data_IF_880418374854
#
_entry.id   IF_880418374854
#
_cell.length_a   1.000
_cell.length_b   1.000
_cell.length_c   1.000
_cell.angle_alpha   90.00
_cell.angle_beta   90.00
_cell.angle_gamma   90.00
#
_symmetry.space_group_name_H-M   'P 1'
#
loop_
_entity.id
_entity.type
_entity.pdbx_description
1 polymer ?
#
# COMPACT_ATOMS: atom_id res chain seq x y z
N UNK A 1 44.74 40.40 7.71
CA UNK A 1 43.40 41.35 8.24
C UNK A 1 44.01 41.61 9.48
N UNK A 2 44.43 40.98 10.69
CA UNK A 2 44.67 40.68 12.34
C UNK A 2 46.21 41.66 12.44
N UNK A 3 47.20 41.64 11.36
CA UNK A 3 48.11 42.23 11.65
C UNK A 3 47.90 43.93 11.25
N UNK A 4 47.19 44.30 11.02
CA UNK A 4 46.76 45.20 10.50
C UNK A 4 45.69 46.59 11.88
N UNK A 5 44.73 45.30 12.60
CA UNK A 5 43.96 45.83 13.14
C UNK A 5 44.72 46.09 14.56
N UNK A 6 45.74 45.22 15.08
CA UNK A 6 46.64 44.64 16.25
C UNK A 6 47.67 46.46 15.92
N UNK A 7 48.20 47.16 14.49
CA UNK A 7 49.12 48.08 15.08
C UNK A 7 48.17 49.46 15.12
N UNK A 8 46.71 49.25 15.00
CA UNK A 8 45.42 50.89 14.71
C UNK A 8 45.14 50.88 16.61
N UNK A 9 45.46 49.18 17.30
CA UNK A 9 45.23 49.70 18.98
C UNK A 9 45.98 49.72 19.55
N UNK A 10 47.98 49.49 19.03
CA UNK A 10 49.05 49.73 19.63
C UNK A 10 48.63 51.34 19.77
N UNK A 11 48.43 52.12 18.67
CA UNK A 11 48.63 53.35 18.44
C UNK A 11 47.85 54.07 19.24
N UNK A 12 46.49 53.93 19.37
CA UNK A 12 45.48 53.92 20.45
C UNK A 12 45.95 54.18 21.56
N UNK A 13 46.30 53.11 22.26
CA UNK A 13 46.82 53.09 23.42
C UNK A 13 47.93 53.77 24.07
N UNK A 14 48.67 53.84 22.70
CA UNK A 14 49.84 54.82 23.33
C UNK A 14 49.53 56.47 23.20
N UNK A 15 48.77 56.50 22.78
CA UNK A 15 48.33 58.16 22.43
C UNK A 15 47.31 58.35 23.80
N UNK A 16 46.89 57.27 24.66
CA UNK A 16 45.84 57.55 26.16
C UNK A 16 44.29 57.52 25.13
N UNK A 17 44.26 57.59 23.93
CA UNK A 17 42.63 57.58 23.56
C UNK A 17 42.00 55.73 23.92
N UNK A 18 41.95 55.91 25.40
CA UNK A 18 41.05 54.38 25.76
C UNK A 18 39.65 54.57 24.71
N UNK A 19 39.01 55.53 25.04
CA UNK A 19 37.48 55.40 24.58
C UNK A 19 36.95 55.07 23.52
N UNK A 20 38.69 55.36 22.19
CA UNK A 20 38.38 54.83 20.67
C UNK A 20 39.19 53.84 20.94
N UNK A 21 40.34 52.65 21.32
CA UNK A 21 40.18 51.82 21.44
C UNK A 21 38.98 50.99 21.65
N UNK A 22 38.62 51.04 22.78
CA UNK A 22 37.34 50.21 23.31
C UNK A 22 35.99 49.78 22.18
N UNK A 23 35.76 51.48 21.38
CA UNK A 23 34.80 51.19 20.24
C UNK A 23 35.56 50.08 18.79
N UNK A 24 37.00 50.22 18.71
CA UNK A 24 37.20 49.74 17.50
C UNK A 24 37.42 48.58 17.47
N UNK A 25 37.67 47.66 19.24
CA UNK A 25 37.77 46.31 19.96
C UNK A 25 36.37 46.01 19.68
N UNK A 26 35.36 46.54 19.94
CA UNK A 26 34.03 46.24 19.99
C UNK A 26 33.61 46.10 18.54
N UNK A 27 33.78 47.15 17.43
CA UNK A 27 33.57 47.10 16.18
C UNK A 27 33.78 45.35 15.36
N UNK A 28 35.86 45.09 16.07
CA UNK A 28 36.52 44.04 15.57
C UNK A 28 35.54 42.50 15.98
N UNK A 29 35.04 42.77 17.36
CA UNK A 29 34.09 41.55 17.96
C UNK A 29 32.68 41.44 16.98
N UNK A 30 32.24 43.03 16.40
CA UNK A 30 30.78 42.72 16.29
C UNK A 30 31.09 41.76 14.99
N UNK A 31 32.38 42.14 14.10
CA UNK A 31 32.78 41.99 12.64
C UNK A 31 33.19 40.47 12.80
N UNK A 32 33.64 40.12 13.49
CA UNK A 32 34.25 38.28 13.44
C UNK A 32 32.53 38.12 14.10
N UNK A 33 31.60 38.28 14.72
CA UNK A 33 30.45 37.72 14.73
C UNK A 33 29.92 37.42 13.71
N UNK A 34 29.61 38.35 13.14
CA UNK A 34 28.61 38.63 11.50
C UNK A 34 29.29 37.49 10.85
N UNK A 35 30.69 37.57 10.97
CA UNK A 35 31.44 36.89 9.69
C UNK A 35 30.86 35.17 10.19
N UNK A 36 31.08 34.79 11.34
CA UNK A 36 30.63 33.57 11.84
C UNK A 36 29.28 33.59 11.65
N UNK A 37 28.04 34.48 12.19
CA UNK A 37 26.77 34.37 11.78
C UNK A 37 26.57 33.77 10.14
N UNK A 38 27.44 34.46 9.01
CA UNK A 38 27.10 34.15 7.90
C UNK A 38 27.61 33.41 6.87
N UNK A 39 28.69 32.38 7.51
CA UNK A 39 29.26 31.20 7.58
C UNK A 39 28.23 29.99 8.06
N UNK A 40 27.73 30.17 9.38
CA UNK A 40 26.56 29.80 10.00
C UNK A 40 25.43 29.46 8.96
N UNK A 41 25.32 30.73 8.90
CA UNK A 41 24.21 30.98 7.58
C UNK A 41 23.85 29.55 6.51
N UNK A 42 25.16 30.36 5.97
CA UNK A 42 25.33 29.74 4.50
C UNK A 42 25.74 27.52 4.84
N UNK A 43 26.10 27.61 5.85
CA UNK A 43 26.17 26.16 5.86
C UNK A 43 24.84 25.10 6.41
N UNK A 44 24.03 26.07 7.22
CA UNK A 44 23.08 25.91 7.58
C UNK A 44 21.55 25.47 6.58
N UNK A 45 21.78 26.80 4.77
CA UNK A 45 21.41 26.43 3.81
C UNK A 45 21.40 25.89 2.93
N UNK A 46 22.98 25.14 2.85
CA UNK A 46 23.72 24.51 2.00
C UNK A 46 22.84 22.58 2.72
N UNK A 47 23.32 22.79 3.72
CA UNK A 47 22.54 21.78 4.56
C UNK A 47 20.95 21.16 4.38
N UNK A 48 20.17 22.39 4.59
CA UNK A 48 18.43 22.29 4.12
C UNK A 48 18.35 22.12 2.36
N UNK A 49 19.39 22.31 1.90
CA UNK A 49 19.31 22.06 0.55
C UNK A 49 19.26 20.36 0.31
N UNK A 50 20.59 19.93 0.41
CA UNK A 50 21.18 18.56 0.71
C UNK A 50 20.05 17.86 1.46
N UNK A 51 18.93 18.40 2.32
CA UNK A 51 18.05 17.47 2.86
C UNK A 51 17.14 17.32 2.04
N UNK A 52 16.80 18.47 1.99
CA UNK A 52 15.56 18.51 0.60
C UNK A 52 15.52 17.47 -0.58
N UNK A 53 16.84 17.58 -1.42
CA UNK A 53 16.89 16.65 -2.26
C UNK A 53 16.84 15.43 -1.85
N UNK A 54 17.38 14.95 -0.77
CA UNK A 54 17.33 13.36 -0.31
C UNK A 54 15.93 13.23 0.37
N UNK A 55 14.94 14.14 0.68
CA UNK A 55 13.82 13.99 0.70
C UNK A 55 12.73 13.91 -0.50
N UNK A 56 13.20 14.09 -1.42
CA UNK A 56 12.69 14.09 -2.57
C UNK A 56 12.85 13.00 -3.33
N UNK A 57 14.39 12.43 -3.27
CA UNK A 57 14.40 11.13 -3.65
C UNK A 57 13.79 10.01 -3.02
N UNK A 58 13.14 10.11 -2.13
CA UNK A 58 12.53 8.95 -1.16
C UNK A 58 11.05 9.14 -1.40
N UNK A 59 10.70 10.54 -1.44
CA UNK A 59 9.30 10.96 -2.42
C UNK A 59 8.61 10.42 -3.88
N UNK A 60 9.67 10.78 -3.93
CA UNK A 60 9.64 9.60 -5.95
C UNK A 60 9.41 8.56 -6.01
N UNK A 61 9.98 7.49 -4.69
CA UNK A 61 10.31 5.79 -4.58
C UNK A 61 8.51 5.38 -4.26
N UNK A 62 8.31 6.59 -3.28
CA UNK A 62 6.86 6.21 -2.47
C UNK A 62 6.45 6.85 -3.58
N UNK A 63 5.46 7.71 -4.20
CA UNK A 63 5.05 8.37 -5.62
C UNK A 63 4.80 6.69 -6.49
N UNK A 64 6.25 6.37 -6.66
CA UNK A 64 6.42 5.32 -7.90
C UNK A 64 5.91 3.80 -7.55
N UNK A 65 5.63 3.05 -5.45
CA UNK A 65 5.24 2.36 -5.94
C UNK A 65 3.39 2.64 -4.94
N UNK A 66 3.09 3.68 -4.81
CA UNK A 66 1.91 3.80 -5.01
C UNK A 66 1.07 3.70 -6.33
N UNK A 67 1.81 4.23 -6.84
CA UNK A 67 0.74 4.10 -8.49
C UNK A 67 1.06 2.69 -8.75
N UNK A 68 1.95 1.67 -8.30
CA UNK A 68 2.31 0.12 -9.07
C UNK A 68 1.04 -0.18 -7.79
N UNK A 69 0.61 0.04 -6.70
CA UNK A 69 -0.16 -0.25 -5.91
C UNK A 69 -1.55 0.22 -6.73
N UNK A 70 -1.95 1.39 -6.95
CA UNK A 70 -3.30 1.57 -7.40
C UNK A 70 -3.48 1.17 -8.68
N UNK A 71 -2.80 0.47 -9.74
CA UNK A 71 -2.65 -0.83 -10.81
C UNK A 71 -3.01 -1.81 -10.34
N UNK A 72 -2.61 -2.56 -9.25
CA UNK A 72 -3.23 -3.76 -8.64
C UNK A 72 -4.11 -3.66 -7.97
N UNK A 73 -4.48 -2.22 -7.22
CA UNK A 73 -6.64 -2.03 -6.89
C UNK A 73 -7.09 -2.00 -7.77
N UNK A 74 -6.66 -2.02 -8.73
CA UNK A 74 -8.00 -1.62 -10.14
C UNK A 74 -8.10 -3.36 -10.65
N UNK A 75 -7.30 -4.01 -10.87
CA UNK A 75 -7.30 -5.68 -11.39
C UNK A 75 -8.14 -6.36 -9.96
N UNK A 76 -7.28 -6.33 -9.01
CA UNK A 76 -8.23 -7.29 -8.19
C UNK A 76 -9.96 -6.38 -7.60
N UNK A 77 -10.23 -4.77 -7.03
CA UNK A 77 -11.33 -4.62 -7.48
C UNK A 77 -12.26 -5.20 -8.58
N UNK A 78 -11.87 -4.93 -9.83
CA UNK A 78 -12.68 -5.88 -11.03
C UNK A 78 -12.64 -7.39 -10.12
N UNK A 79 -11.85 -8.53 -10.28
CA UNK A 79 -11.85 -9.50 -10.07
C UNK A 79 -13.28 -9.92 -8.72
N UNK A 80 -13.00 -9.46 -7.57
CA UNK A 80 -13.62 -9.11 -7.02
C UNK A 80 -15.34 -8.68 -6.51
N UNK A 81 -15.73 -7.74 -7.79
CA UNK A 81 -16.53 -6.99 -8.06
C UNK A 81 -16.87 -8.42 -9.03
N UNK A 82 -16.74 -9.05 -10.04
CA UNK A 82 -17.12 -9.92 -10.97
C UNK A 82 -17.58 -11.19 -10.12
N UNK A 83 -16.76 -11.69 -9.24
CA UNK A 83 -17.00 -12.83 -8.66
C UNK A 83 -17.67 -12.54 -7.67
N UNK A 84 -18.42 -11.62 -7.27
CA UNK A 84 -18.66 -11.32 -5.97
C UNK A 84 -20.19 -11.29 -6.88
N UNK A 85 -20.24 -10.78 -7.73
CA UNK A 85 -21.52 -10.60 -8.81
C UNK A 85 -22.22 -12.02 -8.84
N UNK A 86 -21.41 -12.40 -9.49
CA UNK A 86 -21.02 -14.20 -9.40
C UNK A 86 -22.00 -15.02 -8.66
N UNK A 87 -21.67 -14.68 -7.20
CA UNK A 87 -21.60 -15.39 -5.69
C UNK A 87 -23.13 -15.07 -5.60
N UNK A 88 -23.46 -13.49 -5.96
CA UNK A 88 -25.24 -13.28 -5.56
C UNK A 88 -25.75 -13.82 -6.21
N UNK A 89 -26.05 -14.03 -7.66
CA UNK A 89 -26.76 -14.69 -8.26
C UNK A 89 -26.74 -16.49 -7.92
N UNK A 90 -25.83 -17.04 -7.53
CA UNK A 90 -25.18 -18.03 -6.65
C UNK A 90 -26.50 -18.49 -5.27
N UNK A 91 -26.04 -17.41 -4.85
CA UNK A 91 -27.12 -17.54 -3.30
C UNK A 91 -28.73 -17.28 -4.05
N UNK A 92 -28.65 -16.62 -5.05
CA UNK A 92 -29.97 -16.51 -5.10
C UNK A 92 -30.91 -18.05 -5.75
N UNK A 93 -30.01 -18.39 -6.52
CA UNK A 93 -30.70 -19.96 -6.81
C UNK A 93 -30.54 -20.77 -5.76
N UNK A 94 -29.63 -20.70 -4.92
CA UNK A 94 -29.42 -21.48 -3.82
C UNK A 94 -30.86 -21.73 -2.47
N UNK A 95 -31.51 -20.37 -2.67
CA UNK A 95 -32.63 -19.81 -1.83
C UNK A 95 -33.90 -20.29 -2.43
N UNK A 96 -33.86 -19.99 -4.14
CA UNK A 96 -35.02 -20.97 -4.40
C UNK A 96 -35.12 -21.91 -5.04
N UNK A 97 -33.95 -22.68 -4.58
CA UNK A 97 -33.97 -24.55 -4.67
C UNK A 97 -33.48 -24.67 -6.53
N UNK A 98 -33.15 -23.46 -7.09
CA UNK A 98 -32.80 -23.82 -8.45
C UNK A 98 -31.42 -23.49 -8.95
N UNK A 99 -30.39 -24.27 -7.95
CA UNK A 99 -29.47 -24.12 -8.55
C UNK A 99 -28.94 -25.33 -9.43
N UNK A 100 -29.75 -26.55 -9.75
CA UNK A 100 -29.73 -27.54 -10.79
C UNK A 100 -29.51 -26.68 -12.39
N UNK A 101 -29.98 -25.74 -12.66
CA UNK A 101 -31.00 -24.91 -13.45
C UNK A 101 -29.42 -24.58 -14.41
N UNK A 102 -28.34 -24.24 -13.35
CA UNK A 102 -27.22 -23.72 -14.50
C UNK A 102 -25.56 -24.03 -13.21
N UNK A 103 -25.26 -24.87 -13.82
CA UNK A 103 -24.02 -25.78 -13.17
C UNK A 103 -22.79 -24.26 -13.77
N UNK A 104 -22.87 -23.82 -14.75
CA UNK A 104 -21.82 -22.79 -14.98
C UNK A 104 -21.65 -21.74 -14.11
N UNK A 105 -22.64 -21.20 -13.62
CA UNK A 105 -22.52 -20.34 -12.70
C UNK A 105 -21.70 -20.45 -11.41
N UNK A 106 -22.09 -21.68 -10.68
CA UNK A 106 -21.53 -22.55 -9.90
C UNK A 106 -20.06 -22.98 -10.01
N UNK A 107 -19.59 -23.43 -11.27
CA UNK A 107 -18.27 -23.47 -11.84
C UNK A 107 -17.37 -22.28 -11.62
N UNK A 108 -18.31 -20.86 -12.11
CA UNK A 108 -17.32 -19.47 -11.95
C UNK A 108 -17.44 -19.18 -10.77
N UNK A 109 -18.22 -19.41 -9.82
CA UNK A 109 -18.33 -19.09 -8.72
C UNK A 109 -17.06 -19.55 -7.60
N UNK A 110 -16.85 -20.89 -8.33
CA UNK A 110 -15.60 -21.71 -7.78
C UNK A 110 -14.10 -21.06 -7.64
N UNK A 111 -14.26 -19.48 -8.37
CA UNK A 111 -13.14 -18.68 -8.21
C UNK A 111 -13.24 -17.88 -6.75
N UNK A 112 -14.40 -17.98 -5.83
CA UNK A 112 -14.27 -17.60 -4.54
C UNK A 112 -13.60 -18.12 -3.57
N UNK A 113 -13.20 -19.48 -3.83
CA UNK A 113 -11.83 -20.02 -3.19
C UNK A 113 -10.49 -20.06 -3.62
N UNK A 114 -10.46 -18.96 -4.48
CA UNK A 114 -9.03 -18.61 -4.68
C UNK A 114 -8.49 -17.94 -3.61
N UNK A 115 -7.00 -18.25 -3.20
CA UNK A 115 -6.05 -17.19 -2.14
C UNK A 115 -6.00 -16.19 -2.78
N UNK A 116 -6.77 -15.11 -2.70
CA UNK A 116 -6.04 -13.81 -3.05
C UNK A 116 -6.29 -12.51 -2.50
N UNK A 117 -4.89 -12.10 -2.59
CA UNK A 117 -4.73 -10.64 -1.65
C UNK A 117 -4.16 -9.70 -2.30
N UNK A 118 -4.57 -8.52 -2.24
CA UNK A 118 -3.48 -7.66 -2.28
C UNK A 118 -2.24 -7.53 -1.68
N UNK A 119 -1.36 -7.20 -2.51
CA UNK A 119 0.32 -7.13 -2.10
C UNK A 119 1.08 -5.91 -2.01
N UNK A 120 0.62 -5.11 -1.48
CA UNK A 120 1.02 -3.56 -1.66
C UNK A 120 2.48 -3.50 -1.63
N UNK A 121 3.25 -2.60 -2.27
CA UNK A 121 4.45 -2.16 -2.46
C UNK A 121 5.50 -1.49 -1.04
N UNK A 122 4.84 -1.82 -0.32
CA UNK A 122 5.30 -0.62 1.02
C UNK A 122 7.04 0.29 1.06
N UNK A 123 8.06 -0.74 0.38
CA UNK A 123 9.33 -0.80 0.39
C UNK A 123 9.84 0.73 0.01
N UNK A 124 9.26 1.23 -0.43
CA UNK A 124 9.11 3.01 -0.21
C UNK A 124 9.14 3.90 1.00
N UNK A 125 8.15 3.40 1.10
CA UNK A 125 7.60 3.92 2.64
C UNK A 125 8.29 4.00 4.09
N UNK A 126 8.76 2.44 3.50
CA UNK A 126 9.69 1.95 4.93
C UNK A 126 10.90 2.68 5.34
N UNK A 127 11.26 3.06 4.02
CA UNK A 127 13.36 3.72 3.20
C UNK A 127 12.98 4.85 3.90
N UNK A 128 11.49 5.81 3.72
CA UNK A 128 11.36 6.92 4.08
C UNK A 128 11.18 7.61 5.88
N UNK A 129 10.50 6.23 5.95
CA UNK A 129 10.37 6.00 7.56
C UNK A 129 11.50 5.79 8.45
N UNK A 130 12.10 5.46 7.95
CA UNK A 130 13.73 4.56 8.38
C UNK A 130 14.43 5.95 8.24
N UNK A 131 14.47 6.60 8.02
CA UNK A 131 15.62 7.59 7.56
C UNK A 131 15.40 9.02 7.78
N UNK A 132 16.44 9.63 8.61
CA UNK A 132 16.86 10.76 9.09
C UNK A 132 15.83 11.60 8.58
N UNK A 133 14.98 11.50 7.17
CA UNK A 133 14.47 12.80 6.80
C UNK A 133 12.86 12.73 6.86
N UNK A 134 12.34 11.66 7.84
CA UNK A 134 10.99 11.25 8.04
C UNK A 134 10.31 12.54 9.01
N UNK A 135 11.26 12.63 9.78
CA UNK A 135 11.24 14.19 10.05
C UNK A 135 10.71 15.37 9.87
N UNK A 136 11.07 15.69 8.52
CA UNK A 136 10.61 17.09 7.46
C UNK A 136 9.15 16.68 7.56
N UNK A 137 8.50 15.73 7.64
CA UNK A 137 7.26 15.43 6.74
C UNK A 137 6.20 15.56 8.12
N UNK A 138 6.55 15.36 8.85
CA UNK A 138 5.93 15.51 10.56
C UNK A 138 4.64 16.76 10.36
N UNK A 139 3.64 16.31 11.01
CA UNK A 139 2.70 17.67 10.85
C UNK A 139 1.99 18.27 9.91
N UNK A 140 2.47 17.61 8.52
CA UNK A 140 2.09 18.10 7.25
C UNK A 140 0.66 17.20 6.84
N UNK A 141 0.30 17.61 5.73
CA UNK A 141 -1.00 17.00 5.00
C UNK A 141 -0.35 15.55 4.15
N UNK A 142 0.96 15.23 3.98
CA UNK A 142 1.50 14.14 3.52
C UNK A 142 1.29 13.07 4.34
N UNK A 143 1.83 13.54 5.62
CA UNK A 143 2.02 12.72 7.66
C UNK A 143 0.95 12.07 7.27
N UNK A 144 -0.49 12.64 7.37
CA UNK A 144 -1.46 12.38 7.61
C UNK A 144 -2.16 11.52 6.80
N UNK A 145 -1.93 11.63 5.28
CA UNK A 145 -2.22 10.64 4.10
C UNK A 145 -1.76 9.38 4.14
N UNK A 146 -0.08 9.84 4.17
CA UNK A 146 0.53 8.60 4.28
C UNK A 146 0.19 7.80 5.44
N UNK A 147 0.32 7.65 6.71
CA UNK A 147 -0.54 7.41 8.29
C UNK A 147 -1.87 6.58 7.31
N UNK A 148 -3.17 7.30 6.86
CA UNK A 148 -4.09 6.84 6.66
C UNK A 148 -3.99 5.78 5.68
N UNK A 149 -3.36 5.57 4.94
CA UNK A 149 -3.23 5.07 3.91
C UNK A 149 -2.62 3.70 4.24
N UNK A 150 -1.53 3.28 5.51
CA UNK A 150 -0.97 2.18 6.09
C UNK A 150 -1.75 1.84 6.71
N UNK A 151 -2.64 2.28 7.64
CA UNK A 151 -3.64 1.82 8.19
C UNK A 151 -4.84 0.97 6.90
N UNK A 152 -5.12 1.40 6.55
CA UNK A 152 -6.33 1.26 5.68
C UNK A 152 -5.79 0.11 4.80
N UNK A 153 -4.49 -0.39 4.40
CA UNK A 153 -3.88 -1.26 4.40
C UNK A 153 -3.44 -2.25 4.98
N UNK A 154 -3.39 -2.39 6.40
CA UNK A 154 -3.23 -2.95 7.34
C UNK A 154 -4.77 -3.54 7.59
N UNK A 155 -5.77 -2.89 7.68
CA UNK A 155 -7.33 -3.23 7.80
C UNK A 155 -8.06 -3.70 6.52
N UNK A 156 -7.22 -3.75 5.49
CA UNK A 156 -7.67 -5.02 4.15
C UNK A 156 -6.52 -6.14 4.53
N UNK A 157 -5.46 -6.21 5.01
CA UNK A 157 -4.82 -7.47 4.80
C UNK A 157 -5.62 -8.21 5.94
N UNK A 158 -5.97 -7.88 7.30
CA UNK A 158 -7.06 -8.14 8.06
C UNK A 158 -8.22 -8.69 7.77
N UNK A 159 -8.74 -8.50 6.83
CA UNK A 159 -10.42 -8.44 6.36
C UNK A 159 -9.82 -9.83 5.11
N UNK A 160 -9.00 -9.34 4.66
CA UNK A 160 -8.59 -10.76 3.17
C UNK A 160 -7.92 -12.06 4.35
N UNK A 161 -7.51 -11.90 5.08
CA UNK A 161 -6.82 -13.06 5.82
C UNK A 161 -7.75 -13.64 6.19
N UNK A 162 -9.06 -13.31 6.78
CA UNK A 162 -10.15 -13.54 7.60
C UNK A 162 -10.83 -14.43 6.89
N UNK A 163 -10.82 -14.24 5.37
CA UNK A 163 -11.77 -14.38 4.70
C UNK A 163 -10.93 -15.70 4.03
N UNK A 164 -9.54 -15.68 3.67
CA UNK A 164 -9.20 -16.56 3.18
C UNK A 164 -8.51 -17.98 3.94
N UNK A 165 -8.22 -17.44 5.48
CA UNK A 165 -8.16 -18.56 6.12
C UNK A 165 -9.92 -19.36 6.78
N UNK A 166 -10.72 -18.54 6.45
CA UNK A 166 -11.70 -19.15 6.59
C UNK A 166 -12.19 -20.06 5.46
N UNK A 167 -11.70 -19.99 4.65
CA UNK A 167 -12.25 -20.68 2.59
C UNK A 167 -11.10 -21.89 3.00
N UNK A 168 -9.55 -21.67 2.92
CA UNK A 168 -8.69 -22.88 3.29
C UNK A 168 -9.70 -23.63 4.52
N UNK A 169 -10.44 -23.14 5.55
CA UNK A 169 -10.84 -24.49 6.21
C UNK A 169 -11.67 -25.35 5.46
N UNK A 170 -12.39 -24.25 5.26
CA UNK A 170 -13.84 -24.99 4.06
C UNK A 170 -12.97 -26.19 3.13
N UNK A 171 -12.12 -25.64 2.22
CA UNK A 171 -11.52 -26.63 1.26
C UNK A 171 -11.03 -27.42 1.97
N UNK A 172 -10.20 -27.34 3.00
CA UNK A 172 -9.93 -29.07 4.35
C UNK A 172 -10.65 -29.91 4.14
N UNK A 173 -11.98 -28.98 4.89
CA UNK A 173 -13.03 -30.32 4.65
C UNK A 173 -13.79 -30.50 3.81
N UNK A 174 -14.05 -29.80 2.76
CA UNK A 174 -14.10 -30.39 1.37
C UNK A 174 -13.60 -31.54 0.75
N UNK A 175 -12.47 -31.57 1.07
CA UNK A 175 -11.96 -32.72 0.50
C UNK A 175 -11.42 -33.61 1.41
N UNK A 176 -11.99 -34.01 2.15
CA UNK A 176 -11.95 -35.24 3.26
C UNK A 176 -13.15 -35.54 2.92
N UNK A 177 -14.46 -34.63 1.98
CA UNK A 177 -15.93 -35.78 1.60
C UNK A 177 -15.72 -35.79 -0.01
N UNK A 178 -15.21 -34.98 -0.67
CA UNK A 178 -15.37 -35.07 -2.17
C UNK A 178 -13.63 -35.68 -2.50
N UNK A 179 -13.78 -36.79 -3.91
CA UNK A 179 -12.88 -36.54 -4.50
C UNK A 179 -12.52 -35.16 -5.79
N UNK A 180 -11.19 -34.38 -5.43
CA UNK A 180 -11.13 -32.92 -6.13
C UNK A 180 -10.56 -33.31 -7.41
N UNK A 181 -9.87 -34.66 -7.68
CA UNK A 181 -9.79 -34.80 -9.20
C UNK A 181 -10.43 -34.21 -10.32
N UNK A 182 -11.92 -34.90 -9.66
CA UNK A 182 -13.07 -34.92 -10.78
C UNK A 182 -13.06 -33.51 -11.24
N UNK A 183 -13.62 -32.69 -9.85
CA UNK A 183 -14.19 -31.55 -9.57
C UNK A 183 -12.79 -30.25 -10.52
N UNK A 184 -11.59 -30.55 -9.81
CA UNK A 184 -10.65 -29.87 -10.32
C UNK A 184 -10.57 -29.93 -12.02
N UNK A 185 -10.47 -31.24 -12.37
CA UNK A 185 -10.45 -31.68 -14.33
C UNK A 185 -11.76 -30.89 -14.80
N UNK A 186 -12.95 -31.05 -14.31
CA UNK A 186 -13.79 -29.93 -14.65
C UNK A 186 -13.90 -28.66 -14.97
N UNK A 187 -13.52 -28.45 -13.89
CA UNK A 187 -12.92 -26.86 -13.60
C UNK A 187 -11.69 -26.43 -14.51
N UNK A 188 -10.73 -26.85 -14.48
CA UNK A 188 -9.51 -26.64 -15.12
C UNK A 188 -8.98 -27.39 -16.34
N UNK A 189 -9.57 -28.02 -17.09
CA UNK A 189 -9.41 -28.78 -18.41
C UNK A 189 -10.55 -28.33 -19.26
N UNK A 190 -9.75 -27.96 -20.96
CA UNK A 190 -10.52 -28.32 -21.49
C UNK A 190 -11.15 -29.70 -21.66
N UNK A 191 -12.59 -29.05 -22.62
CA UNK A 191 -13.77 -30.06 -22.39
C UNK A 191 -13.29 -30.72 -23.46
N UNK A 192 -12.31 -30.73 -24.51
CA UNK A 192 -11.52 -31.84 -25.46
C UNK A 192 -10.59 -32.64 -24.74
N UNK A 193 -9.68 -32.00 -23.84
CA UNK A 193 -9.05 -33.17 -22.64
C UNK A 193 -10.14 -33.72 -22.10
N UNK A 194 -11.42 -33.63 -21.70
CA UNK A 194 -11.67 -34.75 -20.88
C UNK A 194 -12.13 -35.79 -21.36
N UNK A 195 -12.78 -35.80 -23.09
CA UNK A 195 -13.12 -36.66 -23.87
C UNK A 195 -11.97 -37.75 -23.65
N UNK A 196 -10.45 -37.57 -23.48
CA UNK A 196 -9.23 -38.15 -23.81
C UNK A 196 -9.19 -39.15 -22.67
N UNK A 197 -9.98 -39.19 -21.57
CA UNK A 197 -9.95 -39.78 -20.05
C UNK A 197 -11.27 -40.91 -20.49
N UNK A 198 -10.88 -41.88 -19.66
CA UNK A 198 -11.90 -43.00 -19.51
C UNK A 198 -12.93 -42.64 -18.46
N UNK A 199 -13.07 -41.67 -18.04
CA UNK A 199 -14.56 -41.34 -17.01
C UNK A 199 -15.28 -40.36 -18.16
N UNK A 200 -16.77 -41.14 -17.68
CA UNK A 200 -17.46 -40.65 -18.40
C UNK A 200 -17.81 -39.05 -18.31
N UNK A 201 -17.92 -38.30 -18.70
CA UNK A 201 -18.27 -36.68 -18.50
C UNK A 201 -19.72 -36.39 -17.42
N UNK A 202 -20.36 -37.47 -18.01
CA UNK A 202 -21.29 -37.76 -16.87
C UNK A 202 -21.11 -37.52 -15.70
N UNK A 203 -19.76 -38.30 -15.08
CA UNK A 203 -19.67 -38.61 -13.84
C UNK A 203 -18.98 -37.30 -13.25
N UNK A 204 -18.48 -36.85 -14.38
CA UNK A 204 -17.98 -35.30 -13.97
C UNK A 204 -19.18 -34.09 -13.08
N UNK A 205 -20.30 -34.26 -14.27
CA UNK A 205 -21.53 -33.45 -13.50
C UNK A 205 -21.84 -33.70 -12.25
N UNK A 206 -21.92 -35.29 -12.66
CA UNK A 206 -22.75 -35.53 -10.98
C UNK A 206 -21.70 -35.51 -10.06
N UNK A 207 -20.48 -35.38 -9.96
CA UNK A 207 -19.77 -35.07 -8.97
C UNK A 207 -19.40 -33.47 -8.46
N UNK A 208 -19.57 -32.78 -9.81
CA UNK A 208 -19.81 -31.20 -9.28
C UNK A 208 -21.02 -31.00 -8.59
N UNK A 209 -22.11 -31.33 -9.31
CA UNK A 209 -23.38 -30.95 -8.57
C UNK A 209 -23.59 -31.35 -7.61
N UNK A 210 -23.25 -32.67 -6.85
CA UNK A 210 -23.21 -33.24 -5.44
C UNK A 210 -22.08 -31.75 -4.78
N UNK A 211 -20.72 -31.96 -5.49
CA UNK A 211 -20.06 -30.79 -4.47
C UNK A 211 -20.80 -29.48 -4.22
N UNK A 212 -21.02 -28.98 -5.15
CA UNK A 212 -22.04 -27.69 -5.26
C UNK A 212 -23.80 -27.66 -4.51
N UNK A 213 -23.92 -28.76 -4.04
CA UNK A 213 -25.00 -28.58 -3.46
C UNK A 213 -24.21 -29.27 -1.50
N UNK A 214 -23.25 -29.52 -1.42
CA UNK A 214 -22.74 -29.48 -0.03
C UNK A 214 -23.12 -27.86 0.35
N UNK A 215 -23.46 -27.94 1.95
CA UNK A 215 -23.43 -27.28 3.01
C UNK A 215 -21.93 -26.33 2.81
N UNK A 216 -20.87 -26.66 2.72
CA UNK A 216 -19.50 -25.90 3.07
C UNK A 216 -19.32 -25.54 1.82
N UNK A 217 -19.44 -25.79 0.69
CA UNK A 217 -19.53 -25.20 -0.41
C UNK A 217 -20.44 -23.85 -0.63
N UNK A 218 -21.53 -24.52 -0.67
CA UNK A 218 -22.37 -22.84 -0.23
C UNK A 218 -22.39 -22.02 0.94
N UNK A 219 -21.62 -22.46 2.16
CA UNK A 219 -21.18 -20.83 2.97
C UNK A 219 -20.32 -20.33 2.80
N UNK A 220 -19.46 -20.81 1.60
CA UNK A 220 -17.92 -19.70 1.32
C UNK A 220 -18.49 -19.17 -0.18
N UNK A 221 -19.59 -19.66 -1.02
CA UNK A 221 -20.33 -18.38 -1.64
C UNK A 221 -21.04 -17.39 -1.05
N UNK A 222 -21.95 -17.80 0.03
CA UNK A 222 -22.62 -16.69 0.86
C UNK A 222 -21.78 -15.80 1.11
N UNK A 223 -20.81 -16.01 1.59
CA UNK A 223 -19.70 -15.50 2.43
C UNK A 223 -19.30 -14.74 1.51
N UNK A 224 -19.22 -14.96 0.77
CA UNK A 224 -18.18 -14.64 -0.58
C UNK A 224 -19.04 -13.20 -1.17
N UNK A 225 -20.59 -13.69 -1.78
CA UNK A 225 -21.69 -12.82 -2.04
C UNK A 225 -21.83 -11.63 -1.12
N UNK A 226 -21.86 -11.41 0.42
CA UNK A 226 -21.92 -10.64 1.43
C UNK A 226 -20.28 -9.64 1.15
N UNK A 227 -19.10 -10.28 1.02
CA UNK A 227 -18.20 -9.81 1.94
C UNK A 227 -17.13 -9.00 0.85
N UNK A 228 -17.07 -9.61 -0.12
CA UNK A 228 -16.81 -8.71 -1.31
C UNK A 228 -17.13 -7.68 -1.88
N UNK A 229 -18.13 -6.92 -1.48
CA UNK A 229 -18.66 -5.93 -1.47
C UNK A 229 -18.36 -4.82 -0.53
N UNK A 230 -17.77 -5.28 0.75
CA UNK A 230 -17.43 -4.36 1.52
C UNK A 230 -15.50 -4.63 1.28
N UNK A 231 -14.93 -5.43 1.06
CA UNK A 231 -13.64 -5.89 0.77
C UNK A 231 -13.53 -4.31 -0.74
N UNK A 232 -14.12 -4.39 -1.79
CA UNK A 232 -14.29 -3.80 -2.74
C UNK A 232 -14.62 -1.92 -2.41
N UNK A 233 -15.03 -2.03 -1.40
CA UNK A 233 -15.44 -0.62 -0.75
C UNK A 233 -14.54 -0.19 0.29
N UNK A 234 -13.23 -0.97 0.74
CA UNK A 234 -11.84 -0.66 0.90
C UNK A 234 -11.06 -0.44 0.04
N UNK A 235 -11.17 -1.63 -1.38
CA UNK A 235 -9.83 -0.77 -2.22
C UNK A 235 -10.16 0.45 -3.21
N UNK A 236 -11.64 0.74 -3.37
CA UNK A 236 -11.85 2.19 -4.04
C UNK A 236 -11.62 2.87 -2.93
N UNK A 237 -11.57 3.10 -1.31
CA UNK A 237 -11.12 3.78 -0.75
C UNK A 237 -9.54 4.51 -0.45
N UNK A 238 -8.83 2.73 -0.57
CA UNK A 238 -7.62 2.90 -0.85
C UNK A 238 -6.92 3.55 -2.00
N UNK A 239 -7.52 3.25 -3.14
CA UNK A 239 -7.52 4.22 -4.40
C UNK A 239 -7.29 5.30 -4.06
N UNK A 240 -8.76 6.11 -3.66
CA UNK A 240 -8.52 7.52 -3.39
C UNK A 240 -7.65 8.20 -2.22
N UNK A 241 -7.10 7.47 -1.16
CA UNK A 241 -6.13 7.47 -0.75
C UNK A 241 -4.79 8.08 -1.44
N UNK A 242 -4.67 6.95 -2.01
CA UNK A 242 -3.56 6.35 -2.93
C UNK A 242 -3.32 7.76 -3.70
N UNK A 243 -4.26 8.14 -4.50
CA UNK A 243 -4.20 8.84 -5.71
C UNK A 243 -4.01 10.44 -4.51
N UNK A 244 -4.46 10.79 -3.47
CA UNK A 244 -4.03 11.50 -2.70
C UNK A 244 -2.82 11.99 -2.24
N UNK A 245 -2.24 10.76 -1.74
CA UNK A 245 -0.52 10.94 -1.92
C UNK A 245 0.21 11.20 -2.76
N UNK A 246 -0.29 10.81 -4.43
CA UNK A 246 0.60 10.96 -5.05
C UNK A 246 0.47 12.53 -5.30
N UNK A 247 -0.24 12.81 -5.90
CA UNK A 247 -1.14 14.79 -5.84
C UNK A 247 -0.04 15.58 -4.86
N UNK A 248 -0.13 14.85 -3.80
CA UNK A 248 0.50 15.64 -2.40
C UNK A 248 1.75 15.71 -2.19
N UNK A 249 2.58 14.36 -3.02
CA UNK A 249 4.13 14.77 -3.40
C UNK A 249 4.45 15.19 -4.67
N UNK A 250 3.14 15.45 -5.15
CA UNK A 250 3.84 16.67 -6.63
C UNK A 250 3.84 17.93 -5.83
N UNK A 251 2.78 17.96 -4.81
CA UNK A 251 3.23 19.36 -4.40
C UNK A 251 4.43 19.53 -3.58
N UNK A 252 4.58 19.17 -3.02
CA UNK A 252 6.20 19.14 -2.62
C UNK A 252 7.30 19.59 -3.11
N UNK A 253 7.17 19.81 -3.99
CA UNK A 253 8.25 20.37 -5.39
C UNK A 253 8.77 21.86 -4.59
#
# INVERSE_FOLDING_TARGET
>A
MATFFRKIRRALLSEGKTTQYFKYAIGEIVLVVIGILIALQINNWNQANKDKKALKEYLVKVKAHTNEDLKQLEEITYGRTYIGELCKQARVRILNKTEDEDLSLFMQCGAAFADYAFKPNISGYEALRNSSYFGKINNTTLDSLLTKYHNLLDDIAENENSYNEYVINQEAYLSTQFDRSLILASAFLPQDSLNTYRTPQSDYVAVFKEYTQSATYRNVISLAAWQFDAMVAQYNQLKLLGQSVVNEIDTFE
#
